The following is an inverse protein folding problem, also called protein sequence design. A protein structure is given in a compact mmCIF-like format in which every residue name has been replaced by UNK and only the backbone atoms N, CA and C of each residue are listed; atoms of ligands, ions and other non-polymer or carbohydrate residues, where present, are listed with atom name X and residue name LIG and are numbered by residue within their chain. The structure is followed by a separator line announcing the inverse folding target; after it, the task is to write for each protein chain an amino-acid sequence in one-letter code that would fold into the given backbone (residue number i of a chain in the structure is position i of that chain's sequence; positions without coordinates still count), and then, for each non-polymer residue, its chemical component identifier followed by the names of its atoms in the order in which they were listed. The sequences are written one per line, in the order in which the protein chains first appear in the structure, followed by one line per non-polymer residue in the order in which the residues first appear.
data_IF_968100465388
#
_entry.id   IF_968100465388
#
_cell.length_a   1.000
_cell.length_b   1.000
_cell.length_c   1.000
_cell.angle_alpha   90.00
_cell.angle_beta   90.00
_cell.angle_gamma   90.00
#
_symmetry.space_group_name_H-M   'P 1'
#
loop_
_entity.id
_entity.type
_entity.pdbx_description
1 polymer ?
#
# COMPACT_ATOMS: atom_id res chain seq x y z
N UNK A 1 -5.34 -1.96 -11.64
CA UNK A 1 -4.98 -0.66 -10.40
C UNK A 1 -5.59 0.56 -10.80
N UNK A 2 -6.51 1.28 -10.07
CA UNK A 2 -6.94 2.74 -10.77
C UNK A 2 -6.46 3.36 -9.25
N UNK A 3 -6.62 4.87 -9.21
CA UNK A 3 -5.88 5.98 -8.32
C UNK A 3 -7.05 5.78 -7.11
N UNK A 4 -8.36 5.56 -6.99
CA UNK A 4 -8.66 5.05 -5.86
C UNK A 4 -8.16 4.07 -5.12
N UNK A 5 -8.08 2.77 -5.79
CA UNK A 5 -7.25 1.18 -4.76
C UNK A 5 -6.26 1.92 -4.59
N UNK A 6 -5.18 2.89 -5.22
CA UNK A 6 -3.84 2.79 -4.98
C UNK A 6 -3.93 4.09 -3.53
N UNK A 7 -4.93 4.89 -4.05
CA UNK A 7 -4.98 5.63 -2.75
C UNK A 7 -5.34 5.33 -1.41
N UNK A 8 -5.94 3.92 -1.11
CA UNK A 8 -6.07 3.01 -0.26
C UNK A 8 -5.16 1.76 0.10
N UNK A 9 -4.69 1.96 -0.68
CA UNK A 9 -3.87 1.07 -0.17
C UNK A 9 -2.81 1.33 0.24
N UNK A 10 -2.18 3.15 -0.04
CA UNK A 10 -0.84 3.63 0.22
C UNK A 10 -1.14 4.08 1.68
N UNK A 11 -3.07 4.13 1.93
CA UNK A 11 -2.92 4.64 3.54
C UNK A 11 -3.59 3.40 4.19
N UNK A 12 -3.16 2.16 3.65
CA UNK A 12 -3.45 0.94 4.41
C UNK A 12 -1.88 0.65 5.12
N UNK A 13 -1.09 0.93 3.52
CA UNK A 13 0.51 0.90 4.14
C UNK A 13 1.38 2.09 4.87
N UNK A 14 -0.01 3.08 5.32
CA UNK A 14 0.65 3.86 6.61
C UNK A 14 0.85 5.34 5.94
N UNK A 15 1.15 5.34 4.57
CA UNK A 15 1.29 6.42 3.57
C UNK A 15 0.66 7.34 4.09
N UNK A 16 0.77 8.94 3.95
CA UNK A 16 0.33 10.40 4.46
C UNK A 16 -0.68 10.71 3.16
N UNK A 17 -1.86 10.12 2.81
CA UNK A 17 -2.93 10.07 1.65
C UNK A 17 -3.91 11.26 2.66
N UNK A 18 -4.89 11.87 1.71
CA UNK A 18 -5.61 12.48 2.33
C UNK A 18 -6.95 11.60 2.04
N UNK A 19 -8.40 12.06 1.60
CA UNK A 19 -9.40 11.06 1.60
C UNK A 19 -9.37 10.56 0.40
N UNK A 20 -8.92 8.80 -0.02
CA UNK A 20 -9.28 8.58 -1.00
C UNK A 20 -9.80 8.82 -2.24
N UNK A 21 -9.85 9.08 -3.29
CA UNK A 21 -10.90 9.39 -4.66
C UNK A 21 -10.26 9.46 -5.68
N UNK A 22 -10.68 9.39 -6.88
CA UNK A 22 -10.08 9.16 -8.11
C UNK A 22 -9.28 9.86 -8.78
N UNK A 23 -8.86 10.82 -8.39
CA UNK A 23 -7.84 11.94 -9.16
C UNK A 23 -6.55 12.11 -8.13
N UNK A 24 -5.83 12.03 -9.41
CA UNK A 24 -4.17 12.16 -9.11
C UNK A 24 -3.55 13.16 -8.58
N UNK A 25 -3.87 13.54 -7.62
CA UNK A 25 -3.19 15.30 -7.26
C UNK A 25 -1.93 14.95 -7.09
N UNK A 26 -1.30 16.25 -6.73
CA UNK A 26 0.13 16.70 -6.47
C UNK A 26 0.80 15.83 -5.10
N UNK A 27 -0.34 15.72 -3.74
CA UNK A 27 -0.14 15.10 -2.50
C UNK A 27 0.44 13.49 -3.20
N UNK A 28 -0.62 12.83 -3.56
CA UNK A 28 -0.71 11.57 -4.23
C UNK A 28 0.24 11.40 -5.08
N UNK A 29 0.34 12.07 -6.03
CA UNK A 29 2.04 12.02 -6.79
C UNK A 29 3.08 11.98 -5.75
N UNK A 30 3.36 12.70 -5.03
CA UNK A 30 4.41 12.85 -3.88
C UNK A 30 4.63 11.48 -2.81
N UNK A 31 3.33 11.14 -3.05
CA UNK A 31 3.14 9.67 -2.08
C UNK A 31 3.89 8.52 -2.60
N UNK A 32 3.21 8.37 -3.95
CA UNK A 32 3.87 7.74 -5.26
C UNK A 32 5.35 7.25 -5.00
N UNK A 33 5.95 8.73 -5.41
CA UNK A 33 7.24 8.83 -5.50
C UNK A 33 7.95 8.22 -4.26
N UNK A 34 7.51 8.79 -3.13
CA UNK A 34 8.13 8.03 -1.84
C UNK A 34 7.59 6.52 -1.74
N UNK A 35 6.99 6.27 -2.07
CA UNK A 35 6.16 4.75 -1.93
C UNK A 35 7.59 4.14 -2.58
N UNK A 36 7.46 4.58 -4.00
CA UNK A 36 8.62 3.86 -5.33
C UNK A 36 10.37 3.88 -4.78
N UNK A 37 10.96 5.72 -3.91
CA UNK A 37 11.38 5.35 -3.27
C UNK A 37 12.12 4.44 -1.86
N UNK A 38 10.91 4.37 -0.91
CA UNK A 38 10.91 3.35 -0.18
C UNK A 38 11.18 1.69 -0.94
N UNK A 39 10.44 1.50 -1.87
CA UNK A 39 10.58 0.39 -2.82
C UNK A 39 11.81 0.11 -3.18
N UNK A 40 12.88 0.52 -3.43
CA UNK A 40 14.05 1.04 -3.78
C UNK A 40 13.93 0.83 -5.42
N UNK A 41 13.13 1.39 -6.40
CA UNK A 41 12.96 1.38 -7.84
C UNK A 41 13.24 3.29 -8.19
N UNK A 42 12.93 3.55 -9.42
CA UNK A 42 13.29 4.49 -9.97
C UNK A 42 11.90 5.46 -9.55
N UNK A 43 12.01 6.72 -9.24
CA UNK A 43 10.80 7.67 -8.17
C UNK A 43 10.62 8.18 -9.14
N UNK A 44 9.23 8.68 -9.83
CA UNK A 44 8.94 9.06 -10.52
C UNK A 44 6.98 9.69 -10.33
N UNK A 45 6.29 8.53 -9.87
CA UNK A 45 5.32 9.30 -9.19
C UNK A 45 3.81 8.71 -9.88
N UNK A 46 3.91 8.25 -10.97
CA UNK A 46 3.64 7.42 -11.99
C UNK A 46 3.26 5.85 -11.55
N UNK A 47 1.39 5.78 -11.75
CA UNK A 47 1.27 4.97 -11.43
C UNK A 47 1.75 3.40 -12.59
N UNK A 48 2.45 3.16 -12.84
CA UNK A 48 3.20 2.26 -13.58
C UNK A 48 2.70 0.92 -13.40
N UNK A 49 3.00 -0.03 -14.72
CA UNK A 49 2.98 -1.61 -14.17
C UNK A 49 3.47 -1.97 -13.11
N UNK A 50 5.21 -1.27 -13.12
CA UNK A 50 6.22 -1.82 -11.81
C UNK A 50 5.39 -1.55 -10.47
N UNK A 51 5.05 -0.26 -10.29
CA UNK A 51 4.46 0.54 -8.89
C UNK A 51 3.12 -0.16 -8.92
N UNK A 52 2.02 -0.50 -9.70
CA UNK A 52 1.06 -1.63 -9.30
C UNK A 52 1.38 -2.83 -9.05
N UNK A 53 2.42 -3.40 -9.65
CA UNK A 53 2.85 -4.87 -8.99
C UNK A 53 3.12 -4.72 -7.58
N UNK A 54 4.19 -4.00 -7.33
CA UNK A 54 5.12 -3.37 -6.39
C UNK A 54 3.71 -3.40 -5.36
N UNK A 55 3.27 -2.36 -5.33
CA UNK A 55 1.94 -2.25 -4.55
C UNK A 55 0.96 -3.14 -3.97
N UNK A 56 0.67 -4.32 -5.26
CA UNK A 56 0.14 -5.88 -4.75
C UNK A 56 0.82 -6.33 -3.86
N UNK A 57 2.26 -6.59 -4.24
CA UNK A 57 2.97 -7.21 -3.66
C UNK A 57 2.92 -7.19 -2.29
N UNK A 58 2.97 -5.61 -1.79
CA UNK A 58 3.04 -4.79 0.10
C UNK A 58 1.55 -4.97 0.08
N UNK A 59 0.72 -5.25 -0.09
CA UNK A 59 -0.47 -5.83 0.54
C UNK A 59 -0.71 -7.39 0.70
N UNK A 60 -0.53 -7.96 -0.24
CA UNK A 60 -0.21 -9.53 0.12
C UNK A 60 0.33 -9.97 1.07
N UNK A 61 1.75 -9.00 1.23
CA UNK A 61 2.72 -9.35 2.45
C UNK A 61 1.80 -8.81 3.45
N UNK A 62 0.98 -7.84 3.64
CA UNK A 62 0.59 -7.83 4.66
C UNK A 62 -0.70 -8.13 5.32
N UNK A 63 -1.36 -8.68 4.24
CA UNK A 63 -2.50 -9.71 4.20
C UNK A 63 -1.93 -11.13 5.42
N UNK A 64 -0.80 -11.32 4.42
CA UNK A 64 -0.53 -12.47 4.88
C UNK A 64 0.16 -12.42 6.27
N UNK A 65 0.64 -11.29 6.97
CA UNK A 65 1.21 -10.90 7.95
C UNK A 65 -0.01 -10.79 9.08
N UNK A 66 -0.86 -10.51 8.68
CA UNK A 66 -2.19 -10.26 9.65
C UNK A 66 -2.93 -11.30 9.89
N UNK A 67 -3.42 -12.43 8.81
CA UNK A 67 -3.52 -13.43 8.89
C UNK A 67 -3.05 -14.62 10.47
N UNK A 68 -1.67 -14.67 9.92
CA UNK A 68 -1.14 -15.11 10.89
C UNK A 68 -0.69 -14.61 12.25
N UNK A 69 -0.61 -13.62 12.48
CA UNK A 69 -0.85 -12.50 13.69
C UNK A 69 -2.38 -13.11 14.52
N UNK A 70 -3.60 -12.93 13.46
CA UNK A 70 -4.92 -13.14 13.90
C UNK A 70 -4.72 -14.54 14.49
N UNK A 71 -4.78 -15.55 13.40
CA UNK A 71 -4.10 -17.15 14.11
C UNK A 71 -3.66 -17.50 15.21
N UNK A 72 -2.38 -16.57 15.24
CA UNK A 72 -1.77 -16.75 16.53
C UNK A 72 -2.21 -15.88 17.76
N UNK A 73 -3.02 -15.23 17.51
CA UNK A 73 -3.90 -14.81 18.63
C UNK A 73 -4.99 -15.33 19.10
N UNK A 74 -6.30 -15.68 18.71
CA UNK A 74 -6.90 -16.94 18.17
C UNK A 74 -6.42 -17.92 19.48
N UNK A 75 -5.13 -18.84 18.62
CA UNK A 75 -4.48 -19.73 19.74
C UNK A 75 -4.21 -19.57 20.53
N UNK A 76 -3.28 -18.21 21.36
CA UNK A 76 -3.19 -17.58 22.65
C UNK A 76 -3.86 -17.98 23.28
N UNK A 77 -5.44 -17.00 22.90
CA UNK A 77 -7.24 -17.05 23.79
C UNK A 77 -7.64 -17.72 24.06
N UNK A 78 -7.86 -19.28 22.93
CA UNK A 78 -8.22 -20.24 23.39
C UNK A 78 -7.78 -21.40 24.44
N UNK A 79 -6.36 -20.93 24.77
CA UNK A 79 -6.16 -21.86 26.27
C UNK A 79 -5.95 -20.90 27.59
#
# INVERSE_FOLDING_TARGET
MDVYTTECSLKLLKYNVDTPDFTLDKKTFAVIMKFQKDSKVGSYGVLDFTTQKLLNKQLDTLKQKQDAVYVKAVEVLAN
#
